data_IF_338444408067
#
_entry.id   IF_338444408067
#
_cell.length_a   1.000
_cell.length_b   1.000
_cell.length_c   1.000
_cell.angle_alpha   90.00
_cell.angle_beta   90.00
_cell.angle_gamma   90.00
#
_symmetry.space_group_name_H-M   'P 1'
#
loop_
_entity.id
_entity.type
_entity.pdbx_description
1 polymer ?
#
# COMPACT_ATOMS: atom_id res chain seq x y z
N UNK A 1 12.73 -34.28 20.85
CA UNK A 1 12.90 -34.80 19.21
C UNK A 1 12.86 -33.48 18.44
N UNK A 2 13.50 -33.00 17.65
CA UNK A 2 13.91 -32.19 16.95
C UNK A 2 12.90 -32.12 14.94
N UNK A 3 12.02 -31.88 14.35
CA UNK A 3 11.12 -31.82 13.52
C UNK A 3 11.89 -30.87 12.69
N UNK A 4 12.93 -31.65 11.77
CA UNK A 4 13.58 -30.57 10.85
C UNK A 4 13.06 -30.49 9.64
N UNK A 5 12.32 -29.48 9.20
CA UNK A 5 11.50 -29.27 8.16
C UNK A 5 12.67 -28.87 6.93
N UNK A 6 12.69 -29.78 6.23
CA UNK A 6 13.26 -29.24 4.70
C UNK A 6 12.08 -28.54 3.90
N UNK A 7 12.56 -27.16 3.83
CA UNK A 7 11.82 -26.48 3.07
C UNK A 7 12.77 -26.26 1.42
N UNK A 8 12.25 -27.41 0.39
CA UNK A 8 12.54 -27.77 -0.56
C UNK A 8 12.19 -26.16 -1.11
N UNK A 9 13.25 -25.73 -1.74
CA UNK A 9 13.21 -24.46 -2.67
C UNK A 9 12.46 -25.66 -3.87
N UNK A 10 11.14 -25.18 -3.93
CA UNK A 10 10.29 -25.12 -4.71
C UNK A 10 10.42 -23.79 -5.64
N UNK A 11 11.06 -23.84 -6.97
CA UNK A 11 10.77 -22.80 -7.72
C UNK A 11 10.50 -21.49 -7.00
N UNK A 12 11.20 -20.64 -6.75
CA UNK A 12 11.06 -19.21 -6.08
C UNK A 12 9.91 -18.66 -6.90
N UNK A 13 8.85 -18.44 -7.39
CA UNK A 13 8.13 -17.71 -8.04
C UNK A 13 8.49 -16.40 -7.80
N UNK A 14 8.67 -15.18 -9.01
CA UNK A 14 9.01 -13.97 -8.66
C UNK A 14 8.23 -13.57 -7.40
N UNK A 15 8.76 -12.88 -6.71
CA UNK A 15 8.49 -12.18 -5.45
C UNK A 15 7.18 -11.22 -6.38
N UNK A 16 6.00 -11.24 -5.75
CA UNK A 16 4.94 -10.44 -6.43
C UNK A 16 4.27 -9.74 -4.92
N UNK A 17 3.71 -8.70 -5.10
CA UNK A 17 2.99 -7.79 -4.43
C UNK A 17 0.81 -7.72 -4.69
N UNK A 18 1.39 -8.55 -5.79
CA UNK A 18 -0.46 -8.39 -6.18
C UNK A 18 -1.26 -8.96 -5.12
N UNK A 19 -1.13 -9.93 -4.20
CA UNK A 19 -2.20 -10.34 -3.08
C UNK A 19 -2.41 -9.71 -1.84
N UNK A 20 -1.42 -8.54 -1.74
CA UNK A 20 -1.44 -7.49 -1.20
C UNK A 20 -2.23 -6.10 -1.54
N UNK A 21 -1.95 -5.96 -2.89
CA UNK A 21 -2.93 -4.93 -3.96
C UNK A 21 -4.59 -5.23 -3.77
N UNK A 22 -4.51 -6.55 -4.11
CA UNK A 22 -5.83 -7.40 -4.15
C UNK A 22 -6.39 -7.02 -2.62
N UNK A 23 -6.01 -7.42 -1.72
CA UNK A 23 -6.13 -7.67 -0.72
C UNK A 23 -7.03 -6.20 -0.05
N UNK A 24 -6.08 -5.05 -0.58
CA UNK A 24 -6.17 -3.78 0.19
C UNK A 24 -6.99 -3.04 -0.75
N UNK A 25 -7.70 -3.30 -2.20
CA UNK A 25 -7.57 -2.44 -3.62
C UNK A 25 -9.01 -1.48 -2.32
N UNK A 26 -10.03 -2.22 -1.99
CA UNK A 26 -10.76 -1.58 -1.73
C UNK A 26 -11.10 -0.42 -0.92
N UNK A 27 -10.28 -0.28 0.11
CA UNK A 27 -9.75 0.38 1.20
C UNK A 27 -8.85 1.80 0.87
N UNK A 28 -8.12 0.91 -0.50
CA UNK A 28 -6.90 2.00 -0.97
C UNK A 28 -7.72 2.82 -1.58
N UNK A 29 -9.02 2.94 -2.17
CA UNK A 29 -9.78 4.36 -2.98
C UNK A 29 -10.28 4.92 -2.12
N UNK A 30 -10.78 4.65 -0.52
CA UNK A 30 -10.81 5.37 0.50
C UNK A 30 -9.37 6.19 0.89
N UNK A 31 -8.43 5.66 1.27
CA UNK A 31 -7.15 6.53 1.64
C UNK A 31 -6.94 7.34 0.31
N UNK A 32 -6.93 6.92 -1.00
CA UNK A 32 -6.93 8.05 -1.59
C UNK A 32 -7.37 9.71 -1.82
N UNK A 33 -8.77 8.96 -1.71
CA UNK A 33 -10.02 10.57 -1.40
C UNK A 33 -9.30 11.01 -0.14
N UNK A 34 -8.95 10.31 0.92
CA UNK A 34 -9.06 10.94 1.93
C UNK A 34 -7.32 11.69 1.79
N UNK A 35 -6.34 11.14 1.16
CA UNK A 35 -5.37 11.84 0.57
C UNK A 35 -5.51 13.57 0.05
N UNK A 36 -6.07 13.17 -0.79
CA UNK A 36 -6.76 14.03 -1.92
C UNK A 36 -7.45 15.28 -0.59
N UNK A 37 -8.00 15.08 -0.23
CA UNK A 37 -9.20 15.70 0.83
C UNK A 37 -8.12 16.36 1.77
N UNK A 38 -7.00 16.13 2.25
CA UNK A 38 -6.14 16.44 2.80
C UNK A 38 -5.09 17.53 2.05
N UNK A 39 -5.18 17.97 0.85
CA UNK A 39 -3.95 18.29 0.29
C UNK A 39 -4.69 19.70 -0.10
N UNK A 40 -5.59 20.33 0.59
CA UNK A 40 -6.20 21.17 0.60
C UNK A 40 -5.00 22.73 1.54
N UNK A 41 -4.99 23.98 1.18
CA UNK A 41 -4.20 25.02 1.80
C UNK A 41 -4.66 26.31 1.20
N UNK A 42 -4.16 27.18 2.09
CA UNK A 42 -4.60 28.53 1.92
C UNK A 42 -3.56 29.20 0.74
N UNK A 43 -2.76 28.50 0.62
CA UNK A 43 -1.38 28.68 -0.45
C UNK A 43 -1.37 28.08 -1.22
N UNK A 44 -1.61 28.98 -2.62
CA UNK A 44 -1.85 27.95 -3.57
C UNK A 44 -1.12 27.07 -4.29
N UNK A 45 0.13 27.67 -4.06
CA UNK A 45 1.39 26.62 -4.16
C UNK A 45 1.40 24.65 -3.49
N UNK A 46 0.70 25.16 -2.43
CA UNK A 46 1.11 23.93 -2.16
C UNK A 46 -0.08 22.83 -2.31
N UNK A 47 -1.22 22.89 -3.01
CA UNK A 47 -2.27 21.77 -3.70
C UNK A 47 -1.70 21.48 -4.90
N UNK A 48 -0.86 22.31 -5.41
CA UNK A 48 -0.72 22.37 -7.06
C UNK A 48 0.45 21.20 -6.87
N UNK A 49 1.69 21.42 -5.93
CA UNK A 49 2.87 20.78 -5.99
C UNK A 49 2.41 19.31 -5.23
N UNK A 50 1.46 18.90 -4.84
CA UNK A 50 0.37 17.72 -3.54
C UNK A 50 0.35 16.84 -5.00
N UNK A 51 -0.43 17.77 -5.21
CA UNK A 51 -1.74 17.29 -6.58
C UNK A 51 -0.77 16.19 -7.21
N UNK A 52 0.71 17.06 -7.93
CA UNK A 52 1.61 16.94 -9.23
C UNK A 52 2.70 15.38 -8.05
N UNK A 53 2.76 15.31 -7.27
CA UNK A 53 3.50 14.51 -6.24
C UNK A 53 2.97 12.97 -6.43
N UNK A 54 1.37 13.06 -6.28
CA UNK A 54 0.30 12.27 -6.03
C UNK A 54 0.10 11.77 -7.52
N UNK A 55 -0.12 12.46 -8.28
CA UNK A 55 -0.66 11.81 -9.67
C UNK A 55 0.60 11.70 -10.36
N UNK A 56 2.11 11.53 -10.05
CA UNK A 56 2.84 11.00 -10.42
C UNK A 56 3.20 9.83 -10.56
N UNK A 57 2.25 9.38 -9.50
CA UNK A 57 2.73 7.80 -9.27
C UNK A 57 3.79 7.07 -8.12
N UNK A 58 3.20 6.33 -7.46
CA UNK A 58 4.04 5.68 -6.22
C UNK A 58 3.53 4.14 -5.87
N UNK A 59 4.54 3.10 -5.49
CA UNK A 59 3.62 1.81 -5.05
C UNK A 59 2.82 2.08 -3.89
N UNK A 60 2.69 3.34 -3.54
CA UNK A 60 1.63 3.11 -2.04
C UNK A 60 2.02 1.73 -0.89
N UNK A 61 3.05 1.48 -0.86
CA UNK A 61 3.33 0.27 -0.26
C UNK A 61 3.03 0.51 0.98
N UNK A 62 2.80 2.00 1.51
CA UNK A 62 3.18 2.14 3.35
C UNK A 62 1.62 1.90 3.53
N UNK A 63 0.57 2.90 2.72
CA UNK A 63 -0.74 2.91 2.98
C UNK A 63 -1.49 1.08 3.24
N UNK A 64 -0.90 0.15 2.06
CA UNK A 64 -1.42 -0.82 1.78
C UNK A 64 -0.72 -1.65 3.14
N UNK A 65 0.31 -1.72 3.45
CA UNK A 65 0.72 -2.18 4.71
C UNK A 65 -0.24 -1.84 6.21
N UNK A 66 -0.36 -0.64 5.89
CA UNK A 66 -1.02 0.19 7.06
C UNK A 66 -2.78 -0.78 6.91
N UNK A 67 -3.12 -0.64 6.04
CA UNK A 67 -4.44 -1.27 6.28
C UNK A 67 -4.71 -2.84 6.20
N UNK A 68 -3.74 -3.25 5.56
CA UNK A 68 -3.06 -4.89 6.00
C UNK A 68 -3.24 -5.39 7.12
N UNK A 69 -2.28 -4.37 7.98
CA UNK A 69 -1.95 -4.91 9.83
C UNK A 69 -3.16 -4.23 10.40
N UNK A 70 -4.09 -3.10 10.01
CA UNK A 70 -5.58 -3.10 10.45
C UNK A 70 -6.77 -4.30 10.30
N UNK A 71 -6.65 -4.95 9.18
CA UNK A 71 -7.66 -6.01 8.83
C UNK A 71 -6.74 -7.23 9.51
N UNK A 72 -5.18 -7.85 9.95
CA UNK A 72 -5.13 -8.60 10.51
C UNK A 72 -5.04 -8.46 11.93
N UNK A 73 -5.25 -7.56 12.95
CA UNK A 73 -5.34 -7.38 13.81
C UNK A 73 -6.58 -6.99 14.61
N UNK A 74 -7.87 -5.81 13.76
CA UNK A 74 -8.51 -5.66 14.32
C UNK A 74 -8.86 -4.96 15.16
#
# INVERSE_FOLDING_TARGET
>A
MGVVLNIENGKRESASIKDLIDLTAADMGRVNELILSKAGSDVEMIPEVANHLISSGGKRLRPMLTLAAAQMFG
#
